data_IF_091649127935
#
_entry.id   IF_091649127935
#
_cell.length_a   1.000
_cell.length_b   1.000
_cell.length_c   1.000
_cell.angle_alpha   90.00
_cell.angle_beta   90.00
_cell.angle_gamma   90.00
#
_symmetry.space_group_name_H-M   'P 1'
#
loop_
_entity.id
_entity.type
_entity.pdbx_description
1 polymer ?
#
# COMPACT_ATOMS: atom_id res chain seq x y z
N UNK A 1 4.16 -4.58 9.53
CA UNK A 1 4.27 -6.01 9.04
C UNK A 1 5.92 -5.57 7.91
N UNK A 2 6.55 -4.80 7.77
CA UNK A 2 7.47 -4.54 7.10
C UNK A 2 8.58 -4.67 7.89
N UNK A 3 8.19 -4.20 9.35
CA UNK A 3 9.43 -4.63 10.47
C UNK A 3 8.95 -5.56 11.46
N UNK A 4 7.53 -6.34 11.42
CA UNK A 4 7.84 -7.12 12.30
C UNK A 4 7.22 -8.52 11.71
N UNK A 5 8.19 -9.48 12.05
CA UNK A 5 8.30 -11.00 11.38
C UNK A 5 6.96 -11.36 11.90
N UNK A 6 6.39 -11.09 12.78
CA UNK A 6 4.98 -11.89 13.61
C UNK A 6 3.81 -12.02 12.88
N UNK A 7 3.95 -10.84 12.27
CA UNK A 7 2.40 -10.72 11.31
C UNK A 7 2.59 -11.68 10.46
N UNK A 8 2.13 -12.52 10.15
CA UNK A 8 1.92 -13.52 8.76
C UNK A 8 1.22 -13.03 7.58
N UNK A 9 0.21 -12.23 7.74
CA UNK A 9 -0.51 -11.72 6.76
C UNK A 9 -0.74 -10.15 7.02
N UNK A 10 -1.30 -9.21 5.57
CA UNK A 10 -1.31 -8.40 5.40
C UNK A 10 -2.60 -7.66 4.44
N UNK A 11 -3.70 -6.90 4.59
CA UNK A 11 -4.97 -6.44 4.17
C UNK A 11 -4.33 -4.85 3.96
N UNK A 12 -4.11 -4.19 2.79
CA UNK A 12 -4.49 -2.32 3.34
C UNK A 12 -5.43 -2.41 1.97
N UNK A 13 -6.43 -1.58 2.46
CA UNK A 13 -7.13 -1.18 1.96
C UNK A 13 -7.37 0.48 1.95
N UNK A 14 -7.34 1.38 0.73
CA UNK A 14 -7.62 2.40 0.82
C UNK A 14 -5.91 3.65 1.43
N UNK A 15 -5.19 2.69 1.68
CA UNK A 15 -3.95 2.56 2.45
C UNK A 15 -2.83 3.92 1.89
N UNK A 16 -2.79 3.79 0.91
CA UNK A 16 -1.54 4.54 0.10
C UNK A 16 -1.55 4.73 -1.39
N UNK A 17 -0.97 6.08 -2.18
CA UNK A 17 -0.18 5.06 -3.87
C UNK A 17 1.10 6.11 -3.48
N UNK A 18 1.68 6.24 -4.62
CA UNK A 18 3.20 6.99 -4.38
C UNK A 18 2.86 8.74 -4.05
N UNK A 19 4.30 8.68 -3.13
CA UNK A 19 4.34 9.47 -2.14
C UNK A 19 4.48 11.19 -3.48
N UNK A 20 4.99 10.38 -4.96
CA UNK A 20 4.87 11.56 -5.55
C UNK A 20 3.63 11.69 -6.57
N UNK A 21 2.72 10.99 -6.14
CA UNK A 21 1.59 10.74 -7.31
C UNK A 21 0.52 11.61 -6.11
N UNK A 22 0.87 11.27 -4.65
CA UNK A 22 -0.34 11.68 -3.53
C UNK A 22 -0.88 13.00 -3.88
N UNK A 23 -2.41 13.52 -4.06
CA UNK A 23 -3.49 14.27 -4.37
C UNK A 23 -2.51 14.92 -5.39
N UNK A 24 -2.27 14.16 -6.47
CA UNK A 24 -1.71 14.41 -7.53
C UNK A 24 -0.68 15.10 -7.68
N UNK A 25 0.36 14.67 -6.50
CA UNK A 25 1.26 15.41 -6.68
C UNK A 25 1.54 17.18 -5.85
N UNK A 26 0.29 17.56 -5.20
CA UNK A 26 -0.22 18.46 -4.39
C UNK A 26 1.10 18.78 -3.25
N UNK A 27 2.51 19.72 -3.45
CA UNK A 27 2.74 19.93 -2.59
C UNK A 27 2.52 20.73 -0.97
N UNK A 28 1.04 21.32 -0.90
CA UNK A 28 0.58 21.62 0.09
C UNK A 28 0.26 20.52 0.97
N UNK A 29 -0.24 19.25 0.10
CA UNK A 29 -0.06 18.12 1.44
C UNK A 29 1.04 17.86 2.10
N UNK A 30 1.96 18.24 1.53
CA UNK A 30 3.45 18.04 2.16
C UNK A 30 4.11 18.66 3.79
N UNK A 31 2.80 19.55 3.78
CA UNK A 31 3.58 20.54 4.84
C UNK A 31 3.18 20.09 6.26
N UNK A 32 4.32 20.21 6.86
CA UNK A 32 4.15 20.12 8.38
C UNK A 32 2.79 20.03 8.92
N UNK A 33 2.37 18.48 9.42
CA UNK A 33 1.18 18.76 10.17
C UNK A 33 -0.26 18.44 8.87
N UNK A 34 0.43 17.83 7.96
CA UNK A 34 -0.68 17.99 6.58
C UNK A 34 -0.46 16.47 5.76
N UNK A 35 -1.52 15.73 5.24
CA UNK A 35 -1.41 14.52 4.86
C UNK A 35 -1.08 13.90 5.55
N UNK A 36 0.08 12.51 5.05
CA UNK A 36 1.33 11.78 4.98
C UNK A 36 2.24 12.62 6.43
N UNK A 37 2.70 14.00 6.27
CA UNK A 37 3.19 14.84 7.37
C UNK A 37 2.77 14.79 8.78
N UNK A 38 1.51 14.49 9.36
CA UNK A 38 0.80 14.12 10.27
C UNK A 38 1.30 13.81 11.49
N UNK A 39 1.48 14.09 12.55
CA UNK A 39 2.36 13.79 13.96
C UNK A 39 2.16 12.28 14.10
N UNK A 40 0.74 11.74 13.75
CA UNK A 40 0.31 9.93 13.79
C UNK A 40 0.99 9.64 12.49
N UNK A 41 1.81 10.15 11.79
CA UNK A 41 1.76 8.88 10.12
C UNK A 41 3.43 9.09 10.51
N UNK A 42 4.08 10.19 9.24
CA UNK A 42 4.96 10.38 8.78
C UNK A 42 5.61 11.49 9.08
N UNK A 43 5.71 12.38 9.77
CA UNK A 43 6.30 13.73 10.41
C UNK A 43 7.56 14.28 9.34
N UNK A 44 8.71 13.56 9.71
CA UNK A 44 9.64 13.88 8.62
C UNK A 44 9.89 13.92 7.30
N UNK A 45 8.89 13.35 7.02
CA UNK A 45 8.65 13.46 5.25
C UNK A 45 8.21 14.81 5.04
N UNK A 46 8.00 15.58 5.82
CA UNK A 46 7.53 17.25 5.52
C UNK A 46 8.86 17.88 4.88
N UNK A 47 10.15 17.16 5.24
CA UNK A 47 11.40 17.91 4.94
C UNK A 47 11.56 17.56 3.61
N UNK A 48 10.86 16.66 2.35
CA UNK A 48 11.07 16.48 1.63
C UNK A 48 10.27 17.15 0.74
N UNK A 49 8.88 17.89 1.12
CA UNK A 49 8.66 18.85 0.36
C UNK A 49 9.49 19.93 -0.56
N UNK A 50 8.33 19.70 -2.10
CA UNK A 50 9.02 20.18 -3.24
C UNK A 50 10.43 19.13 -3.52
N UNK A 51 10.64 18.04 -2.85
CA UNK A 51 11.68 17.11 -3.86
C UNK A 51 11.51 15.97 -3.13
N UNK A 52 10.01 15.26 -3.82
CA UNK A 52 9.66 14.23 -3.41
C UNK A 52 10.16 12.65 -3.64
N UNK A 53 11.04 13.15 -5.01
CA UNK A 53 11.83 12.04 -5.92
C UNK A 53 13.24 11.61 -4.88
N UNK A 54 13.44 12.40 -3.70
CA UNK A 54 14.77 11.93 -2.56
C UNK A 54 14.06 11.58 -1.78
N UNK A 55 12.93 11.02 -1.96
CA UNK A 55 12.46 10.10 -0.43
C UNK A 55 13.30 8.82 -0.77
N UNK A 56 13.83 8.01 0.14
CA UNK A 56 14.91 7.29 -0.10
C UNK A 56 13.77 6.11 -0.40
N UNK A 57 12.38 5.83 -0.25
CA UNK A 57 11.60 4.78 -0.41
C UNK A 57 10.18 5.11 -0.15
N UNK A 58 9.58 4.19 -1.37
CA UNK A 58 8.03 4.53 -1.56
C UNK A 58 7.47 2.95 -1.19
N UNK A 59 6.35 2.78 -1.10
CA UNK A 59 5.44 1.69 -0.78
C UNK A 59 5.51 0.95 -1.78
N UNK A 60 6.24 0.64 -3.01
CA UNK A 60 6.69 -0.47 -3.46
C UNK A 60 7.61 -1.21 -3.05
N UNK A 61 8.91 -0.66 -2.09
CA UNK A 61 9.85 -0.94 -1.51
C UNK A 61 9.28 -1.38 0.00
N UNK A 62 8.36 -0.74 0.71
CA UNK A 62 7.32 -1.39 1.88
C UNK A 62 7.00 -2.34 1.53
N UNK A 63 6.12 -2.75 0.51
CA UNK A 63 5.52 -4.12 -0.47
C UNK A 63 5.88 -5.07 -0.44
N UNK A 64 7.40 -4.91 -1.14
CA UNK A 64 8.68 -5.95 -1.27
C UNK A 64 9.04 -6.19 -0.11
N UNK A 65 9.48 -5.46 1.14
CA UNK A 65 9.82 -6.28 2.62
C UNK A 65 8.91 -7.07 3.51
N UNK A 66 7.66 -7.26 2.84
CA UNK A 66 6.67 -8.24 3.21
C UNK A 66 6.81 -9.77 3.04
N UNK A 67 7.52 -9.81 1.15
CA UNK A 67 7.58 -11.11 0.65
C UNK A 67 8.28 -11.99 1.36
N UNK A 68 8.12 -13.13 1.77
CA UNK A 68 6.67 -14.11 0.37
C UNK A 68 5.67 -13.33 1.29
N UNK A 69 5.60 -13.12 2.36
CA UNK A 69 3.86 -13.35 2.82
C UNK A 69 2.68 -12.83 2.28
N UNK A 70 1.55 -13.47 2.48
CA UNK A 70 0.17 -12.81 1.73
C UNK A 70 0.12 -11.44 2.05
N UNK A 71 -0.35 -10.67 1.51
CA UNK A 71 -0.85 -9.12 1.07
C UNK A 71 -1.83 -8.80 0.05
N UNK A 72 -2.78 -7.89 0.71
CA UNK A 72 -3.85 -8.33 -0.30
C UNK A 72 -3.54 -6.47 0.14
N UNK A 73 -3.55 -5.96 -1.45
CA UNK A 73 -4.09 -4.43 -1.79
C UNK A 73 -5.10 -4.20 -2.46
N UNK A 74 -6.29 -3.52 -1.84
CA UNK A 74 -7.63 -2.71 -2.04
C UNK A 74 -7.11 -1.31 -2.58
N UNK A 75 -7.58 -1.21 -4.35
CA UNK A 75 -7.31 0.12 -4.47
C UNK A 75 -8.74 0.55 -5.45
N UNK A 76 -9.24 1.19 -4.86
CA UNK A 76 -10.64 1.89 -5.26
C UNK A 76 -10.45 2.33 -6.65
N UNK A 77 -10.88 2.29 -7.68
CA UNK A 77 -10.83 2.82 -8.71
C UNK A 77 -11.43 4.64 -8.80
N UNK A 78 -12.36 4.77 -7.92
CA UNK A 78 -12.71 6.05 -7.98
C UNK A 78 -11.89 7.29 -6.57
N UNK A 79 -10.89 6.27 -5.73
CA UNK A 79 -10.63 7.09 -4.69
C UNK A 79 -10.03 8.01 -4.88
N UNK A 80 -10.48 9.33 -4.03
CA UNK A 80 -10.39 10.97 -4.20
C UNK A 80 -8.83 11.03 -3.62
N UNK A 81 -8.39 10.18 -2.67
CA UNK A 81 -6.89 10.34 -1.64
C UNK A 81 -6.05 9.30 -2.52
N UNK A 82 -6.22 8.50 -3.40
CA UNK A 82 -5.23 7.44 -3.71
C UNK A 82 -5.34 7.46 -4.82
N UNK A 83 -4.34 7.08 -5.85
CA UNK A 83 -4.64 7.12 -7.54
C UNK A 83 -4.72 5.40 -7.44
N UNK A 84 -6.07 4.76 -8.02
CA UNK A 84 -5.54 3.72 -8.38
C UNK A 84 -4.49 2.80 -9.30
N UNK A 85 -4.49 3.97 -10.37
CA UNK A 85 -2.81 3.50 -11.41
C UNK A 85 -1.96 4.09 -11.09
N UNK A 86 -1.49 4.62 -9.86
CA UNK A 86 -0.28 4.65 -8.78
C UNK A 86 -0.05 3.52 -8.10
N UNK A 87 -1.16 2.99 -7.26
CA UNK A 87 -1.01 1.50 -6.47
C UNK A 87 -0.72 0.31 -7.39
N UNK A 88 -1.48 0.64 -8.62
CA UNK A 88 -1.25 -0.34 -9.99
C UNK A 88 0.36 -0.70 -10.15
N UNK A 89 0.92 0.60 -10.31
CA UNK A 89 2.79 0.70 -10.55
C UNK A 89 3.24 0.04 -9.53
N UNK A 90 3.13 0.82 -8.22
CA UNK A 90 3.45 -0.04 -6.97
C UNK A 90 3.74 -1.64 -6.94
N UNK A 91 2.48 -1.99 -6.91
CA UNK A 91 2.63 -3.30 -6.55
C UNK A 91 3.16 -3.99 -7.91
N UNK A 92 2.93 -3.58 -8.95
CA UNK A 92 3.63 -4.15 -10.07
C UNK A 92 5.39 -4.42 -9.64
N UNK A 93 5.69 -3.31 -9.60
CA UNK A 93 7.21 -2.99 -9.08
C UNK A 93 7.31 -4.10 -8.10
N UNK A 94 6.97 -4.16 -7.00
CA UNK A 94 6.70 -5.48 -5.91
C UNK A 94 6.70 -6.51 -6.18
N UNK A 95 5.61 -6.62 -7.45
CA UNK A 95 5.68 -7.96 -7.69
C UNK A 95 6.97 -8.92 -8.02
N UNK A 96 7.96 -7.84 -8.89
CA UNK A 96 9.30 -9.10 -9.22
C UNK A 96 9.94 -9.67 -7.42
N UNK A 97 10.24 -8.52 -6.98
CA UNK A 97 10.67 -9.09 -5.32
C UNK A 97 9.78 -10.47 -4.70
N UNK A 98 8.63 -10.65 -5.21
CA UNK A 98 7.42 -11.37 -4.92
C UNK A 98 8.05 -12.85 -6.29
N UNK A 99 8.41 -12.44 -7.40
CA UNK A 99 9.03 -13.47 -8.23
C UNK A 99 9.55 -14.38 -7.40
N UNK A 100 11.19 -13.53 -7.49
CA UNK A 100 12.02 -14.04 -6.48
C UNK A 100 11.86 -14.94 -5.53
N UNK A 101 10.85 -14.77 -4.68
CA UNK A 101 10.55 -15.85 -3.72
C UNK A 101 9.88 -16.82 -4.10
N UNK A 102 8.90 -17.12 -5.71
CA UNK A 102 8.54 -18.17 -5.82
C UNK A 102 6.77 -18.09 -5.68
N UNK A 103 6.48 -16.55 -4.89
CA UNK A 103 5.64 -16.16 -4.15
C UNK A 103 4.65 -15.06 -4.92
N UNK A 104 4.40 -15.99 -6.07
CA UNK A 104 3.43 -14.35 -6.78
C UNK A 104 2.26 -14.09 -6.44
N UNK A 105 1.83 -15.32 -5.88
CA UNK A 105 0.44 -14.86 -5.87
C UNK A 105 -0.25 -14.73 -4.15
N UNK A 106 1.01 -14.20 -3.74
CA UNK A 106 0.86 -13.89 -2.36
C UNK A 106 0.75 -12.55 -2.64
N UNK A 107 0.78 -11.52 -3.75
CA UNK A 107 0.80 -10.14 -3.74
C UNK A 107 -0.65 -10.10 -4.56
N UNK A 108 -1.37 -9.76 -3.74
CA UNK A 108 -2.64 -9.66 -4.59
C UNK A 108 -3.10 -8.13 -5.03
N UNK A 109 -3.44 -7.74 -5.98
CA UNK A 109 -4.51 -6.42 -6.18
C UNK A 109 -5.81 -6.42 -6.57
N UNK A 110 -6.75 -5.44 -5.86
CA UNK A 110 -7.71 -5.65 -6.21
C UNK A 110 -8.55 -4.17 -6.45
N UNK A 111 -9.22 -3.70 -7.77
CA UNK A 111 -9.16 -2.25 -8.07
C UNK A 111 -11.05 -2.57 -8.11
N UNK A 112 -11.92 -2.35 -6.81
CA UNK A 112 -13.39 -2.37 -6.88
C UNK A 112 -13.84 -1.23 -7.47
N UNK A 113 -14.82 -1.15 -8.41
CA UNK A 113 -15.57 0.21 -8.96
C UNK A 113 -16.29 0.87 -7.87
N UNK A 114 -15.67 1.46 -7.32
CA UNK A 114 -16.16 2.59 -6.15
C UNK A 114 -15.29 3.73 -5.91
N UNK A 115 -15.84 4.76 -4.66
CA UNK A 115 -15.11 5.63 -3.86
C UNK A 115 -14.11 5.33 -2.77
N UNK A 116 -13.76 6.06 -2.04
CA UNK A 116 -12.88 5.77 -0.96
C UNK A 116 -13.70 4.45 0.21
N UNK A 117 -13.97 3.52 0.24
CA UNK A 117 -14.54 2.69 0.71
C UNK A 117 -13.94 1.14 0.77
N UNK A 118 -14.08 0.21 1.42
CA UNK A 118 -13.90 -1.17 1.62
C UNK A 118 -15.36 -2.05 1.76
N UNK A 119 -15.47 -2.23 0.29
CA UNK A 119 -17.05 -2.96 -0.18
C UNK A 119 -17.17 -4.59 0.58
N UNK A 120 -18.35 -4.58 0.72
CA UNK A 120 -18.22 -6.36 1.30
C UNK A 120 -17.55 -7.05 0.57
N UNK A 121 -17.86 -7.01 -0.76
CA UNK A 121 -16.87 -7.95 -1.42
C UNK A 121 -15.36 -8.63 -1.07
N UNK A 122 -14.79 -7.17 -1.04
CA UNK A 122 -13.40 -6.78 -0.81
C UNK A 122 -13.01 -7.35 0.82
N UNK A 123 -13.75 -7.31 1.55
CA UNK A 123 -13.94 -7.73 2.85
C UNK A 123 -13.87 -9.24 2.88
N UNK A 124 -15.17 -10.24 2.49
CA UNK A 124 -14.81 -10.95 1.91
C UNK A 124 -13.26 -12.20 1.66
N UNK A 125 -12.55 -11.23 0.57
CA UNK A 125 -11.71 -11.32 -0.09
C UNK A 125 -10.19 -11.43 1.29
N UNK A 126 -10.46 -10.62 1.93
CA UNK A 126 -9.43 -10.12 2.98
C UNK A 126 -9.49 -11.42 4.09
N UNK A 127 -11.33 -11.57 4.54
CA UNK A 127 -11.03 -12.87 5.88
C UNK A 127 -10.58 -13.87 5.00
N UNK A 128 -11.19 -14.36 3.66
CA UNK A 128 -9.94 -15.61 3.42
C UNK A 128 -9.02 -15.44 3.27
N UNK A 129 -8.37 -14.60 3.22
CA UNK A 129 -6.84 -14.62 3.07
C UNK A 129 -6.25 -14.40 4.49
N UNK A 130 -6.76 -14.13 5.68
CA UNK A 130 -6.75 -14.29 6.79
C UNK A 130 -6.81 -15.78 7.33
N UNK A 131 -7.98 -16.38 6.93
CA UNK A 131 -8.07 -18.27 7.52
C UNK A 131 -7.19 -18.47 6.55
N UNK A 132 -7.12 -18.31 5.37
CA UNK A 132 -5.52 -19.54 4.77
C UNK A 132 -4.35 -18.72 5.70
N UNK A 133 -4.01 -17.80 5.80
CA UNK A 133 -3.04 -17.17 6.23
C UNK A 133 -2.45 -17.85 7.45
N UNK A 134 -3.89 -17.88 8.76
CA UNK A 134 -3.43 -18.36 10.40
C UNK A 134 -3.91 -19.81 10.14
N UNK A 135 -4.59 -20.06 9.36
CA UNK A 135 -4.92 -22.05 9.61
C UNK A 135 -3.10 -22.54 9.66
N UNK A 136 -3.04 -22.95 11.21
CA UNK A 136 -1.69 -23.88 11.51
C UNK A 136 -2.19 -25.04 10.61
N UNK A 137 -0.56 -25.78 9.99
CA UNK A 137 -1.11 -26.99 9.79
C UNK A 137 -1.11 -28.06 11.16
#
# INVERSE_FOLDING_TARGET
AAFDKRITAVVSSCGFDSYQDYYGGDQTKWIAGKGWTQLRYMPKLSHFRERLNEIPFDFNEILATIAPRPILVVAPLHDSNFQAASVSRLVHDASTVYALHGAEKHLKLLQPDCAHDFPTPMRTEAYQLFDQALVRP
#
